data_IF_854469351748
#
_entry.id   IF_854469351748
#
_cell.length_a   1.000
_cell.length_b   1.000
_cell.length_c   1.000
_cell.angle_alpha   90.00
_cell.angle_beta   90.00
_cell.angle_gamma   90.00
#
_symmetry.space_group_name_H-M   'P 1'
#
loop_
_entity.id
_entity.type
_entity.pdbx_description
1 polymer ?
#
# COMPACT_ATOMS: atom_id res chain seq x y z
N UNK A 1 11.54 -0.77 -8.76
CA UNK A 1 11.33 -0.02 -7.38
C UNK A 1 10.02 -0.76 -6.66
N UNK A 2 10.30 -0.59 -5.29
CA UNK A 2 9.64 -1.19 -4.20
C UNK A 2 8.70 -0.24 -4.04
N UNK A 3 7.26 -0.55 -4.22
CA UNK A 3 6.00 0.28 -3.76
C UNK A 3 5.10 0.02 -2.52
N UNK A 4 4.61 0.46 -1.66
CA UNK A 4 3.67 0.11 -1.00
C UNK A 4 2.56 1.56 -1.18
N UNK A 5 0.95 0.74 -1.32
CA UNK A 5 0.42 1.61 -1.61
C UNK A 5 -1.09 1.14 -0.70
N UNK A 6 -1.36 1.78 0.22
CA UNK A 6 -2.11 1.89 1.27
C UNK A 6 -3.42 2.87 0.70
N UNK A 7 -4.60 1.65 0.29
CA UNK A 7 -6.13 2.18 0.25
C UNK A 7 -6.01 1.53 -1.34
N UNK A 8 -6.96 0.45 -1.49
CA UNK A 8 -7.86 -0.06 -2.42
C UNK A 8 -8.89 0.19 -2.95
N UNK A 9 -8.88 1.54 -3.13
CA UNK A 9 -10.27 2.03 -3.54
C UNK A 9 -10.02 3.06 -4.89
N UNK A 10 -10.66 3.75 -5.48
CA UNK A 10 -10.21 4.16 -6.98
C UNK A 10 -9.04 4.54 -7.14
N UNK A 11 -8.91 5.81 -5.99
CA UNK A 11 -7.45 6.60 -5.92
C UNK A 11 -6.42 5.33 -6.22
N UNK A 12 -6.51 4.59 -4.60
CA UNK A 12 -5.21 3.57 -4.87
C UNK A 12 -5.19 2.54 -6.03
N UNK A 13 -5.97 1.84 -6.41
CA UNK A 13 -6.02 1.25 -8.01
C UNK A 13 -5.74 1.62 -9.05
N UNK A 14 -6.02 3.22 -9.07
CA UNK A 14 -5.56 3.80 -10.27
C UNK A 14 -3.84 4.06 -10.53
N UNK A 15 -3.69 4.14 -9.03
CA UNK A 15 -2.31 4.77 -9.24
C UNK A 15 -1.05 3.24 -8.87
N UNK A 16 -1.90 2.24 -8.60
CA UNK A 16 -1.37 1.05 -8.64
C UNK A 16 -1.30 0.48 -10.26
N UNK A 17 -2.52 0.69 -11.26
CA UNK A 17 -2.03 0.53 -12.41
C UNK A 17 -1.21 0.92 -13.17
N UNK A 18 -1.13 2.57 -12.94
CA UNK A 18 -0.32 2.85 -13.31
C UNK A 18 1.39 2.47 -12.81
N UNK A 19 1.60 1.88 -12.08
CA UNK A 19 3.23 1.94 -11.15
C UNK A 19 3.56 0.45 -11.57
N UNK A 20 2.13 0.02 -11.95
CA UNK A 20 2.02 -1.78 -12.44
C UNK A 20 2.65 -2.02 -13.84
N UNK A 21 2.53 -0.75 -14.53
CA UNK A 21 2.71 -0.97 -16.02
C UNK A 21 3.65 -0.43 -16.35
N UNK A 22 4.37 0.51 -15.56
CA UNK A 22 5.72 0.79 -15.35
C UNK A 22 6.65 0.07 -15.04
N UNK A 23 6.16 -1.44 -14.04
CA UNK A 23 7.31 -2.21 -13.97
C UNK A 23 7.62 -1.84 -12.78
N UNK A 24 7.28 -1.51 -11.47
CA UNK A 24 7.53 -0.88 -10.27
C UNK A 24 6.66 -2.58 -9.40
N UNK A 25 7.48 -2.94 -8.72
CA UNK A 25 6.53 -3.77 -7.78
C UNK A 25 5.83 -3.48 -6.74
N UNK A 26 4.19 -3.56 -6.88
CA UNK A 26 3.67 -3.10 -6.22
C UNK A 26 2.53 -3.91 -5.28
N UNK A 27 2.38 -3.68 -3.78
CA UNK A 27 2.36 -4.36 -2.88
C UNK A 27 0.65 -3.77 -2.33
N UNK A 28 -0.37 -3.55 -2.28
CA UNK A 28 -1.48 -3.01 -2.00
C UNK A 28 -2.36 -3.56 -0.70
N UNK A 29 -2.50 -2.66 0.29
CA UNK A 29 -2.93 -2.77 2.03
C UNK A 29 -4.19 -2.37 1.98
N UNK A 30 -5.14 -2.70 2.34
CA UNK A 30 -6.54 -2.55 2.73
C UNK A 30 -7.19 -3.19 3.85
N UNK A 31 -8.12 -2.69 4.21
CA UNK A 31 -8.94 -2.94 5.03
C UNK A 31 -9.74 -4.34 4.43
N UNK A 32 -10.57 -3.78 3.59
CA UNK A 32 -11.42 -4.11 2.61
C UNK A 32 -10.76 -5.39 1.84
N UNK A 33 -11.25 -6.68 2.21
CA UNK A 33 -11.12 -8.23 1.61
C UNK A 33 -11.60 -7.97 0.06
N UNK A 34 -12.65 -7.04 -0.45
CA UNK A 34 -13.42 -7.02 -1.40
C UNK A 34 -12.88 -6.55 -2.15
N UNK A 35 -12.62 -5.33 -2.10
CA UNK A 35 -11.24 -4.16 -2.84
C UNK A 35 -9.63 -4.91 -3.26
N UNK A 36 -9.46 -5.39 -2.16
CA UNK A 36 -8.11 -6.18 -2.26
C UNK A 36 -8.23 -7.56 -3.65
N UNK A 37 -9.71 -7.91 -3.34
CA UNK A 37 -10.29 -9.12 -4.89
C UNK A 37 -10.09 -8.90 -5.75
N UNK A 38 -10.91 -6.99 -6.19
CA UNK A 38 -10.63 -6.65 -7.43
C UNK A 38 -9.86 -6.29 -8.01
N UNK A 39 -8.95 -6.05 -7.10
CA UNK A 39 -7.61 -4.84 -7.81
C UNK A 39 -6.23 -6.40 -7.97
N UNK A 40 -6.29 -8.06 -7.31
CA UNK A 40 -5.67 -8.34 -7.59
C UNK A 40 -6.07 -9.57 -8.75
N UNK A 41 -7.43 -9.10 -9.29
CA UNK A 41 -7.86 -9.86 -10.14
C UNK A 41 -7.66 -8.89 -11.90
N UNK A 42 -7.49 -7.94 -11.55
CA UNK A 42 -7.09 -6.97 -12.67
C UNK A 42 -5.75 -6.60 -12.75
N UNK A 43 -5.18 -6.45 -12.00
CA UNK A 43 -3.81 -6.18 -11.82
C UNK A 43 -2.94 -7.29 -11.17
N UNK A 44 -1.33 -7.51 -11.81
CA UNK A 44 -0.58 -7.66 -11.07
C UNK A 44 0.17 -7.11 -9.84
N UNK A 45 -0.16 -6.96 -9.24
CA UNK A 45 0.45 -6.63 -7.46
C UNK A 45 -0.01 -7.45 -6.45
N UNK A 46 0.55 -7.51 -5.20
CA UNK A 46 0.68 -8.34 -4.05
C UNK A 46 -0.26 -7.22 -3.21
N UNK A 47 -1.31 -8.09 -2.48
CA UNK A 47 -2.11 -8.20 -1.95
C UNK A 47 -1.87 -8.06 -0.43
N UNK A 48 -2.13 -7.16 1.12
CA UNK A 48 -2.11 -7.47 2.44
C UNK A 48 -3.61 -6.89 3.07
N UNK A 49 -3.83 -7.92 3.66
CA UNK A 49 -5.61 -7.73 4.56
C UNK A 49 -5.11 -6.77 5.78
N UNK A 50 -5.52 -5.81 5.97
CA UNK A 50 -5.37 -5.51 7.36
C UNK A 50 -5.12 -3.84 7.05
N UNK A 51 -4.73 -3.08 8.47
CA UNK A 51 -4.92 -1.73 8.77
C UNK A 51 -3.48 -1.09 8.60
N UNK A 52 -3.33 -0.15 7.72
CA UNK A 52 -1.96 0.21 7.01
C UNK A 52 -1.33 1.04 8.52
N UNK A 53 -1.89 1.11 9.85
CA UNK A 53 -1.30 1.96 10.54
C UNK A 53 -0.93 1.19 11.47
N UNK A 54 -1.47 -0.40 11.35
CA UNK A 54 -0.47 -0.96 11.84
C UNK A 54 1.44 -1.55 11.56
N UNK A 55 2.05 -1.33 12.42
CA UNK A 55 3.57 -1.43 11.79
C UNK A 55 3.63 -3.10 11.25
N UNK A 56 3.16 -3.54 12.00
CA UNK A 56 3.31 -4.97 12.02
C UNK A 56 2.60 -5.47 10.59
N UNK A 57 1.44 -5.05 9.81
CA UNK A 57 0.87 -4.73 8.44
C UNK A 57 1.79 -4.28 7.51
N UNK A 58 2.57 -3.65 7.92
CA UNK A 58 3.52 -2.71 7.24
C UNK A 58 4.81 -3.63 6.69
N UNK A 59 5.04 -4.46 8.00
CA UNK A 59 6.14 -5.09 8.22
C UNK A 59 5.65 -6.25 7.01
N UNK A 60 4.69 -6.54 6.95
CA UNK A 60 3.64 -7.81 6.27
C UNK A 60 4.01 -7.23 4.44
N UNK A 61 3.70 -6.25 4.53
CA UNK A 61 3.86 -5.82 3.09
C UNK A 61 5.14 -5.67 2.52
N UNK A 62 6.33 -5.76 3.30
CA UNK A 62 7.83 -5.39 3.10
C UNK A 62 8.37 -3.94 2.78
N UNK A 63 7.28 -3.34 4.18
CA UNK A 63 7.76 -2.06 4.68
C UNK A 63 9.36 -1.69 4.80
N UNK A 64 10.05 -3.17 5.21
CA UNK A 64 11.66 -3.09 5.25
C UNK A 64 12.49 -2.54 3.80
N UNK A 65 11.85 -3.32 2.92
CA UNK A 65 12.77 -3.30 1.75
C UNK A 65 12.28 -2.04 0.40
N UNK A 66 11.14 -1.26 1.22
CA UNK A 66 10.04 -0.79 0.26
C UNK A 66 10.80 0.92 -0.16
N UNK A 67 10.42 1.05 -1.13
CA UNK A 67 11.47 2.75 -1.77
C UNK A 67 10.54 3.64 -1.78
N UNK A 68 9.17 3.42 -1.65
CA UNK A 68 8.03 4.48 -1.71
C UNK A 68 6.78 3.68 -0.97
N UNK A 69 6.38 4.64 0.15
CA UNK A 69 4.98 4.24 0.65
C UNK A 69 4.69 5.39 0.73
N UNK A 70 2.99 5.08 -0.27
CA UNK A 70 1.76 5.87 -0.71
C UNK A 70 0.59 5.92 0.06
N UNK A 71 -0.24 6.28 0.79
CA UNK A 71 -0.95 6.58 1.79
C UNK A 71 -2.32 7.25 1.30
N UNK A 72 -3.42 6.33 0.81
CA UNK A 72 -4.56 7.53 -0.09
C UNK A 72 -5.73 6.53 0.35
N UNK A 73 -5.94 6.28 1.92
CA UNK A 73 -7.40 5.80 2.51
C UNK A 73 -8.22 6.51 2.84
N UNK A 74 -9.53 6.44 2.88
CA UNK A 74 -10.43 7.47 3.45
C UNK A 74 -9.95 8.11 4.43
N UNK A 75 -9.32 7.96 5.44
CA UNK A 75 -8.70 8.08 6.38
C UNK A 75 -7.92 9.29 6.40
N UNK A 76 -7.86 10.61 6.17
CA UNK A 76 -6.58 11.26 6.44
C UNK A 76 -5.73 10.87 7.93
N UNK A 77 -6.24 10.49 8.88
CA UNK A 77 -5.59 10.30 10.17
C UNK A 77 -4.59 8.92 9.91
N UNK A 78 -5.09 8.13 9.27
CA UNK A 78 -4.89 6.90 9.15
C UNK A 78 -3.23 7.08 8.11
N UNK A 79 -3.90 7.86 7.12
CA UNK A 79 -2.37 8.32 5.55
C UNK A 79 -1.24 9.02 6.66
N UNK A 80 -1.44 9.46 7.26
CA UNK A 80 -0.18 10.07 8.58
C UNK A 80 0.21 9.41 9.28
N UNK A 81 0.00 8.52 9.67
CA UNK A 81 -0.06 7.23 10.64
C UNK A 81 0.67 6.52 9.76
N UNK A 82 0.40 5.93 8.75
CA UNK A 82 1.47 5.45 7.72
C UNK A 82 2.40 5.78 7.53
N UNK A 83 2.36 7.16 6.87
CA UNK A 83 3.58 7.55 6.38
C UNK A 83 4.60 7.65 7.59
N UNK A 84 4.02 8.25 8.83
CA UNK A 84 5.27 8.71 10.32
C UNK A 84 5.71 6.97 10.00
N UNK A 85 4.98 6.02 10.57
CA UNK A 85 5.53 4.60 10.69
C UNK A 85 6.50 4.22 9.50
N UNK A 86 6.23 4.26 8.14
CA UNK A 86 7.11 3.59 7.29
C UNK A 86 8.39 5.20 6.96
N UNK A 87 8.09 6.05 7.64
CA UNK A 87 9.42 7.21 7.65
C UNK A 87 10.18 6.84 9.06
N UNK A 88 9.60 6.63 10.07
CA UNK A 88 10.60 6.17 11.39
C UNK A 88 10.72 5.19 11.77
N UNK A 89 10.37 4.27 11.51
CA UNK A 89 10.65 2.80 11.98
C UNK A 89 11.18 1.96 10.41
N UNK A 90 10.32 2.07 9.27
CA UNK A 90 11.41 1.73 8.17
C UNK A 90 12.02 2.26 7.27
N UNK A 91 12.42 3.56 7.63
CA UNK A 91 13.23 4.54 6.67
C UNK A 91 12.53 4.41 5.36
N UNK A 92 11.54 4.96 5.07
CA UNK A 92 11.07 5.12 3.54
C UNK A 92 11.10 6.49 3.56
N UNK A 93 11.33 7.28 2.73
CA UNK A 93 11.85 8.26 2.62
C UNK A 93 10.56 9.09 2.04
#
# INVERSE_FOLDING_TARGET
MKTIICGAGEVGKSIAEKLSIEGFEVTVVDESKEHLKKISESLDVKTVLGASSLPSILSSAGAKDCDILIAVTKSDENNMISCQIGYSLFKIP
#
